data_IF_210545313213
#
_entry.id   IF_210545313213
#
_cell.length_a   1.000
_cell.length_b   1.000
_cell.length_c   1.000
_cell.angle_alpha   90.00
_cell.angle_beta   90.00
_cell.angle_gamma   90.00
#
_symmetry.space_group_name_H-M   'P 1'
#
loop_
_entity.id
_entity.type
_entity.pdbx_description
1 polymer ?
#
# COMPACT_ATOMS: atom_id res chain seq x y z
N UNK A 1 23.72 14.19 -5.82
CA UNK A 1 24.09 13.45 -5.50
C UNK A 1 24.79 11.65 -6.07
N UNK A 2 24.02 11.79 -7.47
CA UNK A 2 25.23 11.15 -8.36
C UNK A 2 26.43 11.54 -8.45
N UNK A 3 26.49 12.62 -8.65
CA UNK A 3 27.46 12.94 -9.63
C UNK A 3 28.63 13.48 -8.48
N UNK A 4 28.26 13.70 -6.86
CA UNK A 4 29.28 13.78 -5.74
C UNK A 4 29.26 12.23 -5.52
N UNK A 5 28.42 11.45 -5.77
CA UNK A 5 29.08 10.17 -5.03
C UNK A 5 30.17 9.33 -6.22
N UNK A 6 29.98 9.47 -7.70
CA UNK A 6 30.67 8.90 -8.25
C UNK A 6 32.23 9.86 -8.50
N UNK A 7 32.31 11.21 -8.17
CA UNK A 7 33.50 12.16 -7.78
C UNK A 7 34.21 11.46 -6.63
N UNK A 8 32.94 11.28 -5.72
CA UNK A 8 34.10 11.34 -4.06
C UNK A 8 34.21 9.58 -3.78
N UNK A 9 33.82 8.95 -4.38
CA UNK A 9 33.73 7.43 -3.89
C UNK A 9 34.09 6.40 -5.41
N UNK A 10 33.99 7.34 -6.22
CA UNK A 10 34.23 6.07 -7.95
C UNK A 10 33.08 5.37 -8.04
N UNK A 11 31.96 5.62 -7.72
CA UNK A 11 30.95 4.50 -7.35
C UNK A 11 29.26 5.08 -7.48
N UNK A 12 28.63 4.48 -8.20
CA UNK A 12 27.58 5.17 -8.12
C UNK A 12 26.79 4.48 -6.75
N UNK A 13 26.09 5.65 -6.49
CA UNK A 13 25.79 5.61 -4.99
C UNK A 13 24.47 4.72 -4.75
N UNK A 14 23.73 4.56 -6.00
CA UNK A 14 22.90 3.77 -5.75
C UNK A 14 22.01 3.24 -7.47
N UNK A 15 21.75 2.24 -7.23
CA UNK A 15 21.25 1.13 -8.35
C UNK A 15 20.27 1.83 -9.08
N UNK A 16 19.29 1.87 -8.10
CA UNK A 16 17.76 2.33 -8.84
C UNK A 16 17.17 3.76 -8.73
N UNK A 17 16.51 4.47 -9.25
CA UNK A 17 16.01 6.03 -8.75
C UNK A 17 14.39 5.83 -9.00
N UNK A 18 14.06 6.04 -8.07
CA UNK A 18 12.18 6.05 -8.32
C UNK A 18 11.68 7.62 -8.11
N UNK A 19 11.44 8.10 -8.98
CA UNK A 19 10.59 9.32 -9.17
C UNK A 19 9.33 9.27 -8.66
N UNK A 20 9.24 9.83 -7.54
CA UNK A 20 7.93 10.46 -6.93
C UNK A 20 7.51 11.47 -7.98
N UNK A 21 5.63 11.96 -7.66
CA UNK A 21 4.77 12.89 -8.55
C UNK A 21 4.98 13.49 -7.31
N UNK A 22 4.13 14.88 -7.13
CA UNK A 22 3.86 16.11 -6.06
C UNK A 22 2.73 15.55 -6.25
N UNK A 23 2.71 16.32 -4.65
CA UNK A 23 0.96 16.12 -3.78
C UNK A 23 0.55 17.48 -4.35
N UNK A 24 -0.55 17.49 -5.00
CA UNK A 24 -1.41 18.81 -5.20
C UNK A 24 -2.94 18.77 -4.50
N UNK A 25 -3.60 19.54 -4.43
CA UNK A 25 -4.77 19.78 -4.19
C UNK A 25 -5.60 19.82 -4.74
N UNK A 26 -7.05 19.57 -4.47
CA UNK A 26 -8.45 19.40 -4.63
C UNK A 26 -8.62 20.17 -6.47
N UNK A 27 -7.44 21.26 -6.33
CA UNK A 27 -7.72 22.47 -7.20
C UNK A 27 -6.07 21.83 -8.32
N UNK A 28 -5.46 21.03 -8.13
CA UNK A 28 -4.47 20.65 -8.88
C UNK A 28 -3.12 21.77 -8.79
N UNK A 29 -2.93 22.35 -7.37
CA UNK A 29 -1.88 23.51 -6.87
C UNK A 29 -0.97 22.56 -6.45
N UNK A 30 0.32 22.24 -6.00
CA UNK A 30 1.05 22.45 -5.59
C UNK A 30 1.20 22.60 -4.31
N UNK A 31 0.68 21.68 -3.07
CA UNK A 31 0.53 21.84 -1.62
C UNK A 31 2.17 21.96 -1.23
N UNK A 32 2.08 23.33 -0.39
CA UNK A 32 2.67 23.99 0.18
C UNK A 32 2.39 24.75 1.46
N UNK A 33 2.89 24.95 3.11
CA UNK A 33 2.85 25.34 4.37
C UNK A 33 2.57 27.15 3.80
N UNK A 34 3.35 28.09 2.96
CA UNK A 34 2.92 29.11 2.79
C UNK A 34 1.53 29.28 1.88
N UNK A 35 0.74 28.57 1.06
CA UNK A 35 -0.51 28.69 0.65
C UNK A 35 -1.55 28.14 1.25
N UNK A 36 -0.86 27.86 2.62
CA UNK A 36 -1.86 27.13 3.85
C UNK A 36 -2.82 25.58 3.19
N UNK A 37 -2.77 25.02 2.37
CA UNK A 37 -2.84 24.00 1.30
C UNK A 37 -2.58 22.83 1.89
N UNK A 38 -1.81 22.93 2.65
CA UNK A 38 -1.09 21.18 3.56
C UNK A 38 -2.01 21.01 4.44
N UNK A 39 -2.14 20.12 4.66
CA UNK A 39 -2.68 19.43 6.26
C UNK A 39 -1.41 19.00 6.62
N UNK A 40 -2.04 19.28 8.01
CA UNK A 40 -0.79 18.75 9.30
C UNK A 40 -0.86 17.58 9.06
N UNK A 41 0.38 16.45 8.63
CA UNK A 41 0.43 15.29 8.68
C UNK A 41 -0.32 14.50 10.11
N UNK A 42 0.47 15.01 11.19
CA UNK A 42 0.03 14.80 12.63
C UNK A 42 -1.17 15.02 13.04
N UNK A 43 -2.41 15.80 12.79
CA UNK A 43 -3.32 16.07 12.20
C UNK A 43 -4.27 14.89 11.86
N UNK A 44 -3.76 14.15 10.60
CA UNK A 44 -4.20 13.32 9.75
C UNK A 44 -3.87 12.27 10.55
N UNK A 45 -2.84 11.88 11.13
CA UNK A 45 -2.48 10.88 11.85
C UNK A 45 -3.48 10.34 12.87
N UNK A 46 -3.80 11.68 14.19
CA UNK A 46 -4.59 11.43 14.69
C UNK A 46 -6.41 11.24 15.01
N UNK A 47 -6.53 12.00 13.70
CA UNK A 47 -7.95 11.66 13.01
C UNK A 47 -7.80 10.13 12.47
N UNK A 48 -7.04 9.64 11.68
CA UNK A 48 -7.20 8.43 10.84
C UNK A 48 -6.22 7.47 11.38
N UNK A 49 -5.35 7.44 11.75
CA UNK A 49 -4.42 6.57 12.25
C UNK A 49 -3.31 6.62 11.30
N UNK A 50 -2.07 6.47 11.61
CA UNK A 50 -1.12 6.19 10.73
C UNK A 50 -0.84 5.28 9.56
N UNK A 51 -1.48 4.15 10.19
CA UNK A 51 -1.37 3.03 8.99
C UNK A 51 -2.29 3.33 7.88
N UNK A 52 -3.47 3.91 8.09
CA UNK A 52 -4.86 4.69 7.10
C UNK A 52 -3.95 6.23 6.15
N UNK A 53 -3.00 6.79 7.02
CA UNK A 53 -2.74 7.66 6.14
C UNK A 53 -1.72 7.06 5.20
N UNK A 54 -0.85 6.36 5.58
CA UNK A 54 0.07 5.98 4.45
C UNK A 54 -0.42 5.06 3.39
N UNK A 55 -1.37 4.10 3.82
CA UNK A 55 -1.97 3.36 3.19
C UNK A 55 -2.85 4.11 2.02
N UNK A 56 -3.58 5.24 2.47
CA UNK A 56 -4.57 5.76 1.47
C UNK A 56 -3.04 6.70 0.54
N UNK A 57 -2.09 7.23 1.02
CA UNK A 57 -0.87 7.62 0.09
C UNK A 57 -0.42 6.57 -1.17
N UNK A 58 -0.15 6.35 -0.59
CA UNK A 58 0.58 4.80 -1.12
C UNK A 58 -0.50 3.91 -2.39
N UNK A 59 -1.98 4.33 -2.20
CA UNK A 59 -2.90 3.67 -3.15
C UNK A 59 -2.99 4.69 -4.29
N UNK A 60 -2.64 6.06 -3.86
CA UNK A 60 -3.11 7.06 -5.19
C UNK A 60 -1.68 7.36 -6.17
N UNK A 61 -0.12 6.86 -5.73
CA UNK A 61 0.92 7.17 -6.22
C UNK A 61 1.82 6.13 -6.81
N UNK A 62 1.10 6.65 -8.49
CA UNK A 62 1.55 5.62 -9.43
C UNK A 62 3.05 6.36 -9.64
N UNK A 63 3.84 5.50 -10.00
CA UNK A 63 5.52 6.19 -10.57
C UNK A 63 5.01 7.20 -11.74
N UNK A 64 5.97 8.32 -11.05
CA UNK A 64 5.56 9.59 -12.38
C UNK A 64 4.54 10.17 -12.10
N UNK A 65 3.57 10.00 -11.80
CA UNK A 65 2.40 11.24 -11.78
C UNK A 65 2.06 11.91 -10.19
N UNK A 66 1.59 13.47 -10.44
CA UNK A 66 1.36 13.52 -9.35
C UNK A 66 0.16 13.02 -8.93
N UNK A 67 0.26 13.37 -6.96
CA UNK A 67 -1.17 12.90 -6.47
C UNK A 67 -2.06 13.71 -6.46
N UNK A 68 -2.95 13.72 -6.70
CA UNK A 68 -4.09 14.55 -5.84
C UNK A 68 -4.67 14.21 -4.31
N UNK A 69 -3.81 14.67 -3.55
CA UNK A 69 -4.91 14.58 -2.21
C UNK A 69 -6.55 15.08 -2.15
N UNK A 70 -6.96 13.85 -1.35
CA UNK A 70 -8.00 14.55 -0.84
C UNK A 70 -8.02 13.34 0.88
N UNK A 71 -9.04 14.20 1.22
CA UNK A 71 -9.00 13.64 3.14
C UNK A 71 -9.49 11.84 3.12
N UNK A 72 -10.69 11.48 1.67
CA UNK A 72 -11.26 10.65 1.70
C UNK A 72 -10.07 9.39 1.33
N UNK A 73 -8.71 9.83 0.72
CA UNK A 73 -7.82 9.10 1.00
C UNK A 73 -7.48 8.11 2.44
N UNK A 74 -7.29 8.83 3.20
CA UNK A 74 -7.20 8.48 4.63
C UNK A 74 -8.06 7.70 4.97
N UNK A 75 -9.63 7.65 4.76
CA UNK A 75 -10.81 6.88 5.10
C UNK A 75 -10.62 5.50 4.44
N UNK A 76 -10.50 5.75 3.22
CA UNK A 76 -10.64 4.30 2.21
C UNK A 76 -8.99 3.42 3.05
N UNK A 77 -8.07 4.09 3.02
CA UNK A 77 -7.16 3.35 4.02
C UNK A 77 -7.75 2.56 5.03
N UNK A 78 -8.08 3.45 5.84
CA UNK A 78 -8.64 3.15 7.43
C UNK A 78 -9.39 1.82 7.41
N UNK A 79 -10.66 2.48 6.05
CA UNK A 79 -11.49 1.07 5.86
C UNK A 79 -10.80 -0.16 5.44
N UNK A 80 -9.82 -0.01 4.37
CA UNK A 80 -9.35 -1.25 4.26
C UNK A 80 -8.07 -1.72 5.17
N UNK A 81 -7.84 -1.24 6.12
CA UNK A 81 -7.17 -1.97 7.22
C UNK A 81 -7.41 -2.50 8.42
N UNK A 82 -9.57 -1.61 8.36
CA UNK A 82 -10.31 -2.70 9.16
C UNK A 82 -10.62 -4.09 8.78
N UNK A 83 -11.26 -3.68 7.25
CA UNK A 83 -10.96 -5.45 6.48
C UNK A 83 -10.51 -6.34 7.30
N UNK A 84 -8.93 -6.41 6.87
CA UNK A 84 -8.03 -6.76 7.25
C UNK A 84 -7.79 -7.47 8.33
N UNK A 85 -8.28 -6.31 9.64
CA UNK A 85 -8.34 -6.98 11.25
C UNK A 85 -9.00 -7.48 11.57
N UNK A 86 -10.14 -7.35 11.15
CA UNK A 86 -11.96 -7.74 11.18
C UNK A 86 -11.80 -9.19 10.67
N UNK A 87 -11.09 -9.46 9.92
CA UNK A 87 -10.81 -10.99 9.02
C UNK A 87 -9.69 -11.32 10.26
N UNK A 88 -8.94 -11.13 10.83
CA UNK A 88 -7.87 -11.89 11.61
C UNK A 88 -8.79 -11.82 12.67
N UNK A 89 -9.28 -11.36 13.29
CA UNK A 89 -10.15 -11.39 14.86
C UNK A 89 -10.69 -12.68 14.47
N UNK A 90 -12.08 -12.68 13.11
CA UNK A 90 -12.58 -13.19 13.11
C UNK A 90 -12.05 -15.01 13.14
N UNK A 91 -10.84 -15.17 12.20
CA UNK A 91 -10.08 -16.33 12.03
C UNK A 91 -9.39 -16.89 13.17
N UNK A 92 -9.12 -15.56 14.11
CA UNK A 92 -8.02 -16.03 15.15
C UNK A 92 -9.31 -16.82 16.84
N UNK A 93 -10.68 -15.96 16.39
CA UNK A 93 -11.52 -16.96 17.37
C UNK A 93 -12.14 -18.32 16.61
N UNK A 94 -11.82 -18.90 15.76
CA UNK A 94 -11.90 -20.44 15.01
C UNK A 94 -10.69 -21.05 16.37
N UNK A 95 -11.34 -22.66 16.54
CA UNK A 95 -11.11 -23.71 17.28
C UNK A 95 -10.44 -24.12 15.94
N UNK A 96 -9.25 -25.19 16.12
CA UNK A 96 -8.35 -25.73 14.79
C UNK A 96 -8.48 -26.84 15.63
N UNK A 97 -8.63 -28.09 14.43
CA UNK A 97 -7.95 -29.24 15.45
C UNK A 97 -8.26 -30.00 14.26
N UNK A 98 -6.82 -30.73 14.43
CA UNK A 98 -6.37 -32.24 13.39
C UNK A 98 -7.60 -33.36 12.95
N UNK A 99 -8.05 -33.33 14.51
CA UNK A 99 -9.21 -34.39 14.63
C UNK A 99 -10.38 -34.43 13.71
N UNK A 100 -10.61 -33.19 13.46
CA UNK A 100 -11.65 -32.86 12.61
C UNK A 100 -12.04 -33.43 10.82
N UNK A 101 -12.34 -34.41 10.37
CA UNK A 101 -12.62 -34.96 9.05
C UNK A 101 -12.66 -33.61 8.06
N UNK A 102 -12.15 -33.13 6.95
CA UNK A 102 -12.09 -32.45 5.99
C UNK A 102 -13.33 -32.86 4.90
N UNK A 103 -14.36 -32.43 4.68
CA UNK A 103 -15.78 -32.35 4.15
C UNK A 103 -14.82 -32.75 2.34
N UNK A 104 -15.42 -33.22 1.30
CA UNK A 104 -15.04 -33.31 -0.06
C UNK A 104 -15.51 -32.21 0.00
N UNK A 105 -16.46 -31.48 -0.23
CA UNK A 105 -16.50 -29.93 -0.70
C UNK A 105 -15.57 -29.13 0.01
N UNK A 106 -14.92 -28.89 1.13
CA UNK A 106 -13.98 -28.06 1.89
C UNK A 106 -12.97 -27.88 0.98
N UNK A 107 -12.23 -29.38 0.42
CA UNK A 107 -11.09 -29.58 -0.50
C UNK A 107 -10.89 -29.06 -1.29
N UNK A 108 -12.05 -28.58 -2.37
CA UNK A 108 -12.45 -28.03 -3.33
C UNK A 108 -12.10 -26.73 -2.91
N UNK A 109 -12.59 -26.04 -2.21
CA UNK A 109 -12.79 -24.84 -1.59
C UNK A 109 -11.05 -24.31 -1.59
N UNK A 110 -10.28 -25.12 -0.44
CA UNK A 110 -8.89 -24.96 -0.21
C UNK A 110 -8.19 -25.15 -1.62
N UNK A 111 -8.46 -25.90 -2.22
CA UNK A 111 -7.73 -25.66 -3.64
C UNK A 111 -7.81 -24.25 -4.52
N UNK A 112 -8.83 -24.15 -4.44
CA UNK A 112 -9.21 -22.77 -5.38
C UNK A 112 -8.82 -22.15 -4.53
N UNK A 113 -8.59 -21.60 -3.27
CA UNK A 113 -7.93 -20.25 -2.05
C UNK A 113 -6.23 -20.52 -1.97
N UNK A 114 -5.68 -21.28 -2.63
CA UNK A 114 -4.46 -22.00 -2.51
C UNK A 114 -3.79 -21.08 -3.78
N UNK A 115 -4.46 -21.93 -5.19
CA UNK A 115 -4.25 -21.32 -6.12
C UNK A 115 -4.60 -19.93 -6.68
N UNK A 116 -5.61 -18.94 -5.80
CA UNK A 116 -6.16 -17.68 -5.94
C UNK A 116 -4.64 -16.94 -5.38
N UNK A 117 -4.51 -17.84 -3.77
CA UNK A 117 -3.56 -16.96 -3.30
C UNK A 117 -2.19 -16.84 -3.64
N UNK A 118 -1.51 -17.71 -4.44
CA UNK A 118 -0.37 -18.32 -5.57
C UNK A 118 -0.52 -16.96 -6.58
N UNK A 119 -1.56 -17.30 -7.27
CA UNK A 119 -1.55 -16.17 -8.06
C UNK A 119 -1.84 -14.44 -7.71
N UNK A 120 -2.23 -14.30 -6.58
CA UNK A 120 -2.21 -13.06 -6.15
C UNK A 120 -0.42 -12.45 -5.54
N UNK A 121 0.11 -13.45 -5.18
CA UNK A 121 1.43 -13.16 -4.72
C UNK A 121 2.33 -13.35 -6.28
N UNK A 122 2.07 -13.61 -6.68
CA UNK A 122 3.05 -13.56 -7.93
C UNK A 122 2.54 -12.56 -8.76
N UNK A 123 1.57 -12.12 -8.99
CA UNK A 123 1.05 -10.30 -8.99
C UNK A 123 1.53 -9.63 -8.14
N UNK A 124 1.19 -9.43 -6.87
CA UNK A 124 2.40 -8.25 -6.29
C UNK A 124 3.59 -8.81 -6.35
N UNK A 125 4.31 -9.76 -6.58
CA UNK A 125 5.61 -9.60 -6.61
C UNK A 125 6.41 -9.15 -7.87
N UNK A 126 5.72 -9.51 -9.36
CA UNK A 126 5.81 -9.05 -10.30
C UNK A 126 5.42 -7.07 -10.47
N UNK A 127 4.72 -6.92 -9.52
CA UNK A 127 4.27 -5.44 -9.43
C UNK A 127 5.92 -5.01 -8.22
N UNK A 128 6.00 -5.45 -7.37
CA UNK A 128 7.31 -5.27 -6.74
C UNK A 128 8.58 -4.99 -7.59
N UNK A 129 9.00 -5.73 -7.94
CA UNK A 129 9.77 -5.54 -9.31
C UNK A 129 9.87 -4.65 -9.89
N UNK A 130 8.67 -4.10 -10.63
CA UNK A 130 8.16 -3.43 -11.48
C UNK A 130 8.28 -1.78 -10.53
N UNK A 131 8.86 -2.11 -9.55
CA UNK A 131 8.26 -0.52 -9.09
C UNK A 131 7.00 0.16 -8.41
N UNK A 132 5.71 -0.58 -8.94
CA UNK A 132 4.26 -0.33 -8.79
C UNK A 132 3.58 -0.72 -7.52
N UNK A 133 3.72 0.20 -6.77
CA UNK A 133 3.66 -0.42 -5.15
C UNK A 133 2.00 -0.20 -5.29
N UNK A 134 1.26 1.13 -6.03
CA UNK A 134 -0.33 1.15 -6.02
C UNK A 134 -0.83 -0.12 -6.38
N UNK A 135 -0.26 -0.51 -7.73
CA UNK A 135 -0.76 -1.90 -8.46
C UNK A 135 -0.60 -3.09 -6.75
N UNK A 136 0.16 -3.42 -6.66
CA UNK A 136 0.48 -4.37 -5.71
C UNK A 136 -0.15 -4.29 -4.41
N UNK A 137 -0.33 -3.08 -4.12
CA UNK A 137 -1.82 -2.86 -3.01
C UNK A 137 -2.73 -3.16 -3.82
N UNK A 138 -3.45 -3.18 -4.84
CA UNK A 138 -4.87 -3.10 -5.71
C UNK A 138 -5.19 -4.58 -6.30
N UNK A 139 -3.91 -5.33 -5.72
CA UNK A 139 -3.97 -6.61 -5.62
C UNK A 139 -4.33 -7.85 -4.72
N UNK A 140 -3.86 -6.94 -3.81
CA UNK A 140 -4.68 -7.89 -2.30
C UNK A 140 -6.04 -7.62 -2.07
#
# INVERSE_FOLDING_TARGET
MIIAGYEYQGEMPFKNVYLTGIVRDKLGRKMSKSLGNSPDPLDLISHYGADAVRLGMLLTSPAGNDLPYDDSLCEQGRNFNNKIWNAFKLIKGWEVSDAIPQPESSKVAIEWYEAKLQQTLLAIEDNFEKYRISDALMAI
#
